data_IF_140532955485
#
_entry.id   IF_140532955485
#
_cell.length_a   1.000
_cell.length_b   1.000
_cell.length_c   1.000
_cell.angle_alpha   90.00
_cell.angle_beta   90.00
_cell.angle_gamma   90.00
#
_symmetry.space_group_name_H-M   'P 1'
#
loop_
_entity.id
_entity.type
_entity.pdbx_description
1 polymer ?
#
# COMPACT_ATOMS: atom_id res chain seq x y z
N UNK A 1 -23.32 -1.08 -3.87
CA UNK A 1 -22.44 -1.27 -3.70
C UNK A 1 -20.85 -0.64 -4.20
N UNK A 2 -20.33 -0.93 -3.13
CA UNK A 2 -19.36 0.04 -2.76
C UNK A 2 -17.98 -0.83 -3.49
N UNK A 3 -16.96 -0.19 -4.18
CA UNK A 3 -15.65 -1.14 -4.76
C UNK A 3 -14.94 0.15 -5.10
N UNK A 4 -13.34 0.02 -4.66
CA UNK A 4 -12.73 0.57 -4.45
C UNK A 4 -11.17 -0.34 -4.75
N UNK A 5 -10.55 0.02 -5.67
CA UNK A 5 -9.12 -0.91 -6.54
C UNK A 5 -8.47 0.66 -6.21
N UNK A 6 -6.75 -0.56 -5.09
CA UNK A 6 -5.74 0.38 -4.86
C UNK A 6 -4.97 -0.19 -5.84
N UNK A 7 -3.48 0.50 -5.84
CA UNK A 7 -2.53 0.33 -6.56
C UNK A 7 -1.90 -0.10 -5.00
N UNK A 8 -0.42 -0.91 -5.44
CA UNK A 8 0.21 -1.42 -4.35
C UNK A 8 1.70 -0.45 -3.81
N UNK A 9 2.74 -0.60 -4.43
CA UNK A 9 3.51 0.44 -4.55
C UNK A 9 2.84 2.61 -4.95
N UNK A 10 3.85 3.03 -4.20
CA UNK A 10 3.34 3.97 -3.88
C UNK A 10 2.18 4.74 -3.61
N UNK A 11 1.01 3.67 -3.31
CA UNK A 11 -0.15 3.82 -2.63
C UNK A 11 -0.54 3.26 -0.88
N UNK A 12 0.29 1.93 -1.20
CA UNK A 12 -0.34 1.12 0.14
C UNK A 12 1.58 1.28 1.07
N UNK A 13 2.17 0.78 0.28
CA UNK A 13 3.62 1.00 0.34
C UNK A 13 3.84 2.10 0.02
N UNK A 14 5.71 2.63 0.11
CA UNK A 14 6.46 3.13 -0.60
C UNK A 14 7.05 1.88 -1.84
N UNK A 15 6.98 3.15 -2.78
CA UNK A 15 7.53 2.67 -3.86
C UNK A 15 9.11 2.20 -4.20
N UNK A 16 9.96 1.62 -5.00
CA UNK A 16 11.19 1.51 -5.04
C UNK A 16 11.37 0.98 -6.53
N UNK A 17 12.64 2.18 -7.18
CA UNK A 17 13.03 2.47 -7.90
C UNK A 17 13.46 0.35 -8.41
N UNK A 18 14.25 -0.42 -7.41
CA UNK A 18 14.81 -1.15 -7.83
C UNK A 18 13.92 -2.53 -7.66
N UNK A 19 12.60 -2.46 -7.35
CA UNK A 19 11.24 -3.13 -7.20
C UNK A 19 11.91 -3.94 -5.26
N UNK A 20 10.48 -4.16 -5.14
CA UNK A 20 10.37 -4.62 -3.78
C UNK A 20 10.59 -6.36 -4.32
N UNK A 21 11.90 -6.69 -3.83
CA UNK A 21 11.89 -8.18 -3.84
C UNK A 21 11.95 -9.20 -2.87
N UNK A 22 11.74 -8.79 -1.65
CA UNK A 22 11.48 -9.52 -0.35
C UNK A 22 10.34 -8.97 0.86
N UNK A 23 9.64 -9.25 1.34
CA UNK A 23 8.39 -8.93 2.48
C UNK A 23 9.09 -8.00 3.17
N UNK A 24 10.45 -7.86 3.55
CA UNK A 24 10.92 -7.27 4.75
C UNK A 24 11.30 -5.51 4.21
N UNK A 25 11.20 -5.46 2.23
CA UNK A 25 11.49 -4.50 1.92
C UNK A 25 10.24 -3.46 1.62
N UNK A 26 9.00 -3.99 2.40
CA UNK A 26 7.79 -3.80 2.15
C UNK A 26 7.30 -2.57 3.44
N UNK A 27 7.54 -1.54 2.96
CA UNK A 27 7.27 -0.75 3.96
C UNK A 27 5.88 0.16 3.98
N UNK A 28 4.77 0.19 4.75
CA UNK A 28 3.87 0.79 4.46
C UNK A 28 4.17 2.15 4.37
N UNK A 29 3.53 3.37 3.57
CA UNK A 29 3.56 4.84 3.75
C UNK A 29 2.22 4.93 4.71
N UNK A 30 3.19 5.73 5.91
CA UNK A 30 2.16 6.24 6.85
C UNK A 30 0.65 6.74 6.68
N UNK A 31 0.04 6.06 7.36
CA UNK A 31 -1.66 6.11 7.47
C UNK A 31 -2.09 5.18 6.48
N UNK A 32 -1.57 4.45 5.49
CA UNK A 32 -2.21 3.81 4.18
C UNK A 32 -2.82 2.61 4.96
N UNK A 33 -2.78 2.12 5.92
CA UNK A 33 -3.24 0.96 6.61
C UNK A 33 -4.53 0.99 7.47
N UNK A 34 -4.01 2.28 8.28
CA UNK A 34 -5.67 2.88 8.60
C UNK A 34 -6.55 3.56 7.90
N UNK A 35 -6.18 4.46 6.97
CA UNK A 35 -7.14 4.47 5.38
C UNK A 35 -7.76 3.53 4.95
N UNK A 36 -7.00 2.13 4.70
CA UNK A 36 -7.92 1.23 4.36
C UNK A 36 -9.04 0.35 5.07
N UNK A 37 -8.60 0.35 6.39
CA UNK A 37 -9.30 0.18 7.79
C UNK A 37 -10.22 0.94 7.59
N UNK A 38 -10.58 2.54 7.45
CA UNK A 38 -12.05 3.21 7.15
C UNK A 38 -13.00 2.86 5.80
N UNK A 39 -12.18 2.64 5.26
CA UNK A 39 -13.22 1.83 3.66
C UNK A 39 -14.44 1.02 3.76
N UNK A 40 -14.84 0.50 5.22
CA UNK A 40 -15.86 -0.85 5.52
C UNK A 40 -17.46 0.22 5.22
#
# INVERSE_FOLDING_TARGET
MKLIILDRDGVINHDSPDFIKSPAEWIPIPGSLEAIARLN
#
